data_IF_000226137760
#
_entry.id   IF_000226137760
#
_cell.length_a   1.000
_cell.length_b   1.000
_cell.length_c   1.000
_cell.angle_alpha   90.00
_cell.angle_beta   90.00
_cell.angle_gamma   90.00
#
_symmetry.space_group_name_H-M   'P 1'
#
loop_
_entity.id
_entity.type
_entity.pdbx_description
1 polymer ?
#
# COMPACT_ATOMS: atom_id res chain seq x y z
N UNK A 1 10.05 -3.04 -26.64
CA UNK A 1 9.59 -2.26 -25.85
C UNK A 1 8.37 -2.28 -24.94
N UNK A 2 8.15 -2.17 -23.29
CA UNK A 2 6.36 -2.62 -23.18
C UNK A 2 6.05 -1.65 -23.06
N UNK A 3 4.55 -1.80 -23.33
CA UNK A 3 3.76 -0.74 -23.02
C UNK A 3 3.70 -0.34 -21.71
N UNK A 4 3.83 1.25 -21.24
CA UNK A 4 3.46 1.89 -19.83
C UNK A 4 2.71 2.77 -19.71
N UNK A 5 1.67 2.46 -18.79
CA UNK A 5 0.74 3.17 -18.58
C UNK A 5 0.87 4.99 -19.01
N UNK A 6 2.05 5.37 -18.59
CA UNK A 6 2.40 6.57 -19.32
C UNK A 6 1.74 6.83 -20.43
N UNK A 7 2.15 5.93 -21.77
CA UNK A 7 1.68 6.02 -23.03
C UNK A 7 0.11 6.05 -23.58
N UNK A 8 -0.21 6.31 -22.24
CA UNK A 8 -1.95 6.33 -22.39
C UNK A 8 -2.30 7.83 -21.90
N UNK A 9 -3.52 8.07 -23.33
CA UNK A 9 -3.79 9.45 -23.13
C UNK A 9 -3.98 9.94 -21.75
N UNK A 10 -3.34 11.09 -21.37
CA UNK A 10 -3.98 11.88 -20.14
C UNK A 10 -5.59 12.51 -20.46
N UNK A 11 -6.14 12.70 -19.52
CA UNK A 11 -7.80 13.55 -19.77
C UNK A 11 -7.36 14.87 -19.47
N UNK A 12 -7.84 15.80 -20.65
CA UNK A 12 -7.36 16.94 -20.50
C UNK A 12 -8.15 17.63 -19.18
N UNK A 13 -7.28 19.30 -19.16
CA UNK A 13 -7.76 19.72 -17.64
C UNK A 13 -9.43 20.42 -17.87
N UNK A 14 -10.04 20.51 -17.02
CA UNK A 14 -11.62 21.21 -17.28
C UNK A 14 -11.19 22.60 -16.98
N UNK A 15 -12.07 23.74 -17.00
CA UNK A 15 -12.06 25.12 -17.32
C UNK A 15 -11.05 25.85 -16.26
N UNK A 16 -11.88 25.12 -15.24
CA UNK A 16 -11.18 25.48 -13.66
C UNK A 16 -9.74 25.21 -14.02
N UNK A 17 -9.73 24.18 -13.93
CA UNK A 17 -7.63 24.24 -13.63
C UNK A 17 -7.00 24.53 -15.33
N UNK A 18 -7.63 24.97 -15.97
CA UNK A 18 -7.19 25.60 -17.19
C UNK A 18 -6.88 26.85 -17.05
N UNK A 19 -8.04 27.66 -16.26
CA UNK A 19 -7.54 29.08 -15.40
C UNK A 19 -6.85 29.10 -14.64
N UNK A 20 -6.94 28.29 -13.60
CA UNK A 20 -5.85 28.00 -12.62
C UNK A 20 -4.08 27.82 -12.86
N UNK A 21 -4.00 27.13 -13.63
CA UNK A 21 -2.83 26.79 -14.50
C UNK A 21 -2.35 28.20 -15.25
N UNK A 22 -3.19 28.72 -15.87
CA UNK A 22 -3.03 30.45 -16.10
C UNK A 22 -2.83 31.42 -16.09
N UNK A 23 -3.75 31.76 -14.62
CA UNK A 23 -3.69 32.65 -13.47
C UNK A 23 -2.28 32.42 -12.36
N UNK A 24 -1.99 31.08 -12.06
CA UNK A 24 -1.50 30.65 -10.74
C UNK A 24 0.21 31.63 -10.79
N UNK A 25 0.65 31.49 -11.99
CA UNK A 25 2.30 32.48 -11.72
C UNK A 25 1.91 34.10 -11.59
N UNK A 26 0.77 34.44 -12.38
CA UNK A 26 0.36 36.07 -11.61
C UNK A 26 -0.30 36.43 -10.52
N UNK A 27 -0.80 35.40 -10.16
CA UNK A 27 -1.10 35.22 -8.63
C UNK A 27 -0.09 35.43 -7.74
N UNK A 28 0.87 34.38 -8.08
CA UNK A 28 2.37 34.29 -7.29
C UNK A 28 3.08 35.06 -7.12
N UNK A 29 3.45 35.92 -8.26
CA UNK A 29 4.28 36.78 -8.53
C UNK A 29 3.56 38.44 -7.62
N UNK A 30 2.69 38.51 -7.33
CA UNK A 30 1.65 39.61 -6.81
C UNK A 30 1.79 39.18 -5.40
N UNK A 31 1.70 38.04 -5.08
CA UNK A 31 1.63 37.22 -3.42
C UNK A 31 3.08 36.32 -3.33
N UNK A 32 4.07 36.68 -3.36
CA UNK A 32 5.18 35.77 -3.22
C UNK A 32 5.64 35.23 -1.84
N UNK A 33 5.10 36.05 -0.63
CA UNK A 33 5.00 35.67 0.54
C UNK A 33 3.94 34.62 0.99
N UNK A 34 2.70 34.40 -0.07
CA UNK A 34 1.61 33.45 0.05
C UNK A 34 1.76 32.54 0.01
N UNK A 35 1.57 31.21 0.68
CA UNK A 35 1.47 29.59 0.49
C UNK A 35 0.86 29.63 -0.88
N UNK A 36 1.24 28.13 -1.37
CA UNK A 36 0.45 27.66 -2.39
C UNK A 36 -1.29 27.44 -2.31
N UNK A 37 -1.66 27.13 -0.83
CA UNK A 37 -2.57 26.35 -0.74
C UNK A 37 -3.67 28.00 -0.47
N UNK A 38 -3.76 28.88 0.09
CA UNK A 38 -3.78 30.06 0.10
C UNK A 38 -3.92 31.12 -0.92
N UNK A 39 -3.34 30.30 -2.01
CA UNK A 39 -2.88 31.18 -3.28
C UNK A 39 -4.26 30.55 -4.36
N UNK A 40 -4.14 28.97 -4.36
CA UNK A 40 -5.17 28.73 -5.00
C UNK A 40 -6.90 29.02 -4.29
N UNK A 41 -6.82 28.96 -3.15
CA UNK A 41 -8.15 29.59 -2.68
C UNK A 41 -8.82 30.79 -3.08
N UNK A 42 -7.67 32.14 -3.21
CA UNK A 42 -7.72 33.37 -4.01
C UNK A 42 -8.24 33.04 -5.49
N UNK A 43 -7.58 32.33 -5.66
CA UNK A 43 -7.74 31.89 -7.65
C UNK A 43 -8.93 31.10 -7.42
N UNK A 44 -9.62 30.15 -6.73
CA UNK A 44 -10.92 29.47 -6.77
C UNK A 44 -11.76 30.60 -6.44
N UNK A 45 -11.68 32.05 -5.68
CA UNK A 45 -12.57 32.74 -5.33
C UNK A 45 -12.45 34.17 -7.04
N UNK A 46 -11.67 34.09 -7.59
CA UNK A 46 -11.46 34.90 -8.67
C UNK A 46 -12.16 34.15 -9.82
N UNK A 47 -12.42 32.94 -10.10
CA UNK A 47 -13.00 31.91 -10.98
C UNK A 47 -14.54 31.94 -10.81
N UNK A 48 -14.88 32.05 -8.95
CA UNK A 48 -16.09 32.06 -8.84
C UNK A 48 -17.15 33.35 -9.29
N UNK A 49 -16.25 34.84 -9.24
CA UNK A 49 -16.49 36.16 -9.85
C UNK A 49 -16.62 36.27 -10.94
N UNK A 50 -15.79 35.22 -11.75
CA UNK A 50 -15.23 35.48 -13.14
C UNK A 50 -16.65 35.39 -14.05
N UNK A 51 -16.88 36.48 -15.37
CA UNK A 51 -18.00 36.52 -15.76
C UNK A 51 -18.38 35.33 -16.61
N UNK A 52 -19.65 34.86 -16.93
CA UNK A 52 -20.26 33.51 -17.87
C UNK A 52 -19.17 34.02 -19.34
N UNK A 53 -19.27 34.84 -19.80
CA UNK A 53 -18.69 35.01 -21.56
C UNK A 53 -17.27 34.79 -21.31
N UNK A 54 -16.48 35.37 -19.64
CA UNK A 54 -15.18 34.98 -19.76
C UNK A 54 -14.62 32.91 -19.35
N UNK A 55 -15.60 32.57 -18.57
CA UNK A 55 -15.90 31.62 -18.23
C UNK A 55 -16.21 30.28 -19.64
N UNK A 56 -16.83 30.65 -20.46
CA UNK A 56 -17.32 30.30 -21.45
C UNK A 56 -15.76 29.86 -22.61
N UNK A 57 -15.19 30.79 -22.82
CA UNK A 57 -13.77 30.79 -23.33
C UNK A 57 -13.33 29.35 -22.98
N UNK A 58 -13.64 29.46 -21.58
CA UNK A 58 -11.97 28.09 -21.17
C UNK A 58 -13.39 26.72 -21.16
N UNK A 59 -14.50 26.71 -21.20
CA UNK A 59 -15.38 25.99 -21.15
C UNK A 59 -15.00 25.10 -23.14
N UNK A 60 -15.11 26.02 -23.86
CA UNK A 60 -14.98 25.34 -24.94
C UNK A 60 -13.74 25.07 -25.27
N UNK A 61 -12.66 25.80 -24.78
CA UNK A 61 -11.10 25.45 -24.96
C UNK A 61 -10.92 23.47 -24.48
N UNK A 62 -12.18 23.49 -22.93
CA UNK A 62 -11.94 22.17 -22.48
C UNK A 62 -12.82 21.51 -23.79
N UNK A 63 -14.10 21.68 -24.29
CA UNK A 63 -14.56 20.51 -25.22
C UNK A 63 -13.80 20.55 -26.45
N UNK A 64 -12.77 21.29 -27.14
CA UNK A 64 -12.00 20.86 -27.93
C UNK A 64 -11.03 19.76 -27.60
N UNK A 65 -10.41 20.05 -26.80
CA UNK A 65 -9.58 19.43 -26.11
C UNK A 65 -9.96 18.06 -25.56
N UNK A 66 -11.33 17.73 -24.97
CA UNK A 66 -12.35 16.60 -24.74
C UNK A 66 -11.91 15.70 -25.96
N UNK A 67 -12.54 16.25 -27.47
CA UNK A 67 -12.50 15.88 -28.68
C UNK A 67 -11.23 14.98 -29.10
N UNK A 68 -10.03 16.06 -29.20
CA UNK A 68 -9.01 15.80 -28.97
C UNK A 68 -8.34 14.51 -28.44
N UNK A 69 -9.09 14.72 -26.89
CA UNK A 69 -8.25 13.31 -26.01
C UNK A 69 -9.25 11.79 -26.54
N UNK A 70 -10.26 11.77 -27.07
CA UNK A 70 -11.63 10.90 -27.25
C UNK A 70 -10.70 10.43 -28.53
N UNK A 71 -10.35 11.08 -29.56
CA UNK A 71 -9.01 10.70 -30.75
C UNK A 71 -8.26 9.87 -30.60
N UNK A 72 -7.37 10.75 -29.70
CA UNK A 72 -6.04 10.09 -29.13
C UNK A 72 -6.42 8.76 -28.61
N UNK A 73 -7.64 8.43 -27.36
CA UNK A 73 -7.61 7.15 -26.64
C UNK A 73 -7.98 6.39 -27.37
N UNK A 74 -8.97 6.83 -28.70
CA UNK A 74 -9.42 5.39 -29.62
C UNK A 74 -8.22 5.10 -30.57
N UNK A 75 -7.25 5.90 -31.16
CA UNK A 75 -6.18 5.70 -31.89
C UNK A 75 -5.14 4.57 -31.37
N UNK A 76 -5.09 4.90 -29.61
CA UNK A 76 -4.17 4.51 -28.36
C UNK A 76 -5.08 2.86 -28.16
N UNK A 77 -6.01 3.07 -28.33
CA UNK A 77 -6.84 1.50 -27.87
C UNK A 77 -6.97 0.81 -29.03
N UNK A 78 -6.37 1.00 -30.42
CA UNK A 78 -6.59 0.53 -30.97
C UNK A 78 -5.55 -0.21 -31.40
N UNK A 79 -4.34 0.78 -31.28
CA UNK A 79 -2.75 0.17 -31.44
C UNK A 79 -2.57 -1.38 -30.55
N UNK A 80 -3.44 -1.48 -29.16
CA UNK A 80 -3.30 -2.14 -27.84
C UNK A 80 -3.42 -3.73 -28.67
N UNK A 81 -2.11 -4.97 -28.34
CA UNK A 81 -3.12 -6.18 -28.27
C UNK A 81 -3.84 -6.52 -27.36
N UNK A 82 -4.71 -7.29 -27.18
CA UNK A 82 -5.42 -8.36 -26.29
C UNK A 82 -4.63 -8.26 -24.98
N UNK A 83 -3.40 -8.46 -24.65
CA UNK A 83 -2.26 -8.89 -23.58
C UNK A 83 -1.86 -7.64 -23.29
N UNK A 84 -1.96 -6.66 -23.98
CA UNK A 84 -0.72 -5.83 -23.57
C UNK A 84 -2.38 -4.56 -22.59
N UNK A 85 -3.42 -4.54 -23.22
CA UNK A 85 -4.61 -4.32 -23.39
C UNK A 85 -4.77 -4.72 -21.32
N UNK A 86 -4.70 -6.33 -21.42
CA UNK A 86 -5.21 -7.30 -20.18
C UNK A 86 -3.69 -6.93 -19.05
N UNK A 87 -2.78 -6.32 -19.42
CA UNK A 87 -1.59 -5.70 -18.73
C UNK A 87 -2.02 -4.41 -18.46
N UNK A 88 -2.35 -3.42 -18.92
CA UNK A 88 -2.79 -2.45 -18.53
C UNK A 88 -3.91 -2.28 -17.69
N UNK A 89 -4.56 -3.45 -17.39
CA UNK A 89 -6.15 -3.56 -16.76
C UNK A 89 -5.68 -3.90 -15.25
N UNK A 90 -4.54 -4.78 -15.27
CA UNK A 90 -3.60 -5.62 -13.80
C UNK A 90 -3.03 -4.51 -13.11
N UNK A 91 -2.12 -3.79 -14.11
CA UNK A 91 -1.05 -2.93 -13.35
C UNK A 91 -2.02 -1.21 -12.88
N UNK A 92 -3.75 -1.36 -13.26
CA UNK A 92 -4.11 0.01 -12.80
C UNK A 92 -5.18 -1.16 -11.54
N UNK A 93 -5.50 -2.40 -11.74
CA UNK A 93 -5.85 -2.94 -10.56
C UNK A 93 -5.26 -2.80 -9.20
N UNK A 94 -3.58 -3.49 -9.48
CA UNK A 94 -2.61 -3.28 -8.73
C UNK A 94 -2.32 -1.87 -7.62
N UNK A 95 -2.29 -1.32 -8.89
CA UNK A 95 -2.26 0.34 -8.09
C UNK A 95 -3.78 1.18 -7.25
N UNK A 96 -4.79 0.92 -7.84
CA UNK A 96 -5.88 1.26 -7.13
C UNK A 96 -6.01 0.67 -5.61
N UNK A 97 -5.85 -0.68 -5.49
CA UNK A 97 -5.71 -1.69 -4.36
C UNK A 97 -4.36 -1.16 -3.49
N UNK A 98 -3.46 -1.21 -4.06
CA UNK A 98 -2.14 -0.11 -3.41
C UNK A 98 -3.00 1.35 -2.50
N UNK A 99 -3.29 1.73 -3.55
CA UNK A 99 -4.14 3.06 -3.02
C UNK A 99 -5.03 3.36 -1.93
N UNK A 100 -5.56 1.94 -2.42
CA UNK A 100 -7.23 1.61 -0.87
C UNK A 100 -6.41 1.36 -0.20
N UNK A 101 -5.07 0.35 0.27
CA UNK A 101 -4.75 0.16 1.53
C UNK A 101 -4.10 1.02 2.24
N UNK A 102 -3.57 1.75 1.31
CA UNK A 102 -3.08 2.81 2.26
C UNK A 102 -3.81 3.82 2.62
N UNK A 103 -5.04 4.45 1.86
CA UNK A 103 -6.22 4.73 2.68
C UNK A 103 -6.73 4.01 4.16
N UNK A 104 -6.85 3.02 3.80
CA UNK A 104 -7.31 2.43 4.90
C UNK A 104 -6.03 2.30 6.64
N UNK A 105 -4.75 1.93 6.29
CA UNK A 105 -4.06 1.88 6.72
C UNK A 105 -3.91 3.43 7.52
N UNK A 106 -4.28 4.53 6.51
CA UNK A 106 -3.73 5.75 7.40
C UNK A 106 -5.03 5.86 8.43
N UNK A 107 -6.24 5.07 7.81
CA UNK A 107 -7.56 5.28 8.81
C UNK A 107 -7.27 5.02 9.97
N UNK A 108 -7.25 3.52 10.13
CA UNK A 108 -6.71 2.74 11.17
C UNK A 108 -5.48 3.58 12.43
N UNK A 109 -4.50 4.18 11.62
CA UNK A 109 -3.54 5.14 12.06
C UNK A 109 -4.35 6.20 12.97
N UNK A 110 -5.34 7.48 12.01
CA UNK A 110 -6.21 8.61 12.89
C UNK A 110 -6.70 8.11 13.53
N UNK A 111 -7.32 6.35 13.59
CA UNK A 111 -8.39 5.75 14.56
C UNK A 111 -7.67 4.91 16.12
N UNK A 112 -5.83 5.67 15.64
CA UNK A 112 -5.14 5.27 17.38
C UNK A 112 -5.22 3.56 17.33
N UNK A 113 -5.32 3.07 16.70
CA UNK A 113 -5.12 1.64 16.52
C UNK A 113 -3.55 1.35 16.83
N UNK A 114 -3.56 0.16 18.24
CA UNK A 114 -2.50 -0.33 18.65
C UNK A 114 -1.54 -1.03 17.56
N UNK A 115 -0.57 -0.36 18.12
CA UNK A 115 0.55 -1.23 16.88
C UNK A 115 0.80 -2.65 17.51
N UNK A 116 0.73 -4.08 16.57
CA UNK A 116 0.95 -5.14 16.85
C UNK A 116 2.60 -5.30 18.01
N UNK A 117 2.02 -6.15 18.95
CA UNK A 117 3.21 -6.30 19.33
C UNK A 117 4.32 -7.05 18.76
N UNK A 118 6.26 -6.58 19.34
CA UNK A 118 6.73 -6.67 19.19
C UNK A 118 7.04 -7.79 19.46
N UNK A 119 8.16 -8.37 18.60
CA UNK A 119 9.14 -9.66 19.13
C UNK A 119 10.45 -9.19 19.67
N UNK A 120 10.71 -10.54 20.82
CA UNK A 120 12.24 -10.41 21.15
C UNK A 120 13.32 -9.95 20.43
N UNK A 121 13.49 -10.50 19.19
CA UNK A 121 14.16 -9.60 17.79
C UNK A 121 13.87 -8.68 17.87
N UNK A 122 12.62 -7.83 17.63
CA UNK A 122 13.01 -6.35 17.27
C UNK A 122 12.80 -5.76 18.59
N UNK A 123 12.73 -5.94 19.71
CA UNK A 123 12.99 -5.11 20.72
C UNK A 123 14.99 -5.31 21.08
N UNK A 124 15.33 -6.27 20.91
CA UNK A 124 16.85 -6.35 20.66
C UNK A 124 16.94 -5.00 19.53
N UNK A 125 17.10 -5.05 18.38
CA UNK A 125 16.97 -4.38 16.92
C UNK A 125 17.08 -2.59 17.73
N UNK A 126 15.60 -2.73 18.55
CA UNK A 126 15.21 -1.22 18.53
C UNK A 126 16.54 -0.44 19.57
N UNK A 127 17.08 -1.05 20.56
CA UNK A 127 17.88 -1.13 21.02
C UNK A 127 19.26 -1.20 20.69
N UNK A 128 19.59 -1.80 19.72
CA UNK A 128 21.72 -1.91 19.44
C UNK A 128 21.26 -1.17 18.26
N UNK A 129 20.32 -0.68 17.35
CA UNK A 129 20.52 -0.36 16.06
C UNK A 129 20.82 1.14 16.12
N UNK A 130 21.23 1.83 17.04
CA UNK A 130 21.62 3.57 16.82
C UNK A 130 22.99 2.87 17.17
N UNK A 131 23.73 2.41 17.78
CA UNK A 131 24.95 1.75 18.19
C UNK A 131 25.72 0.78 17.36
N UNK A 132 24.83 0.30 16.32
CA UNK A 132 25.73 -0.83 15.16
C UNK A 132 26.16 0.25 14.24
N UNK A 133 27.50 0.16 14.01
CA UNK A 133 27.78 0.89 12.52
C UNK A 133 27.41 0.53 11.25
N UNK A 134 27.20 0.94 10.31
CA UNK A 134 27.37 0.64 9.00
C UNK A 134 27.04 1.40 8.09
N UNK A 135 26.87 1.67 7.10
CA UNK A 135 26.87 2.57 5.97
C UNK A 135 25.47 2.07 5.71
N UNK A 136 24.72 1.43 5.23
CA UNK A 136 23.43 1.56 5.32
C UNK A 136 22.50 1.13 6.03
N UNK A 137 20.97 1.19 7.01
CA UNK A 137 20.27 1.12 7.56
C UNK A 137 19.96 -0.63 7.59
N UNK A 138 19.84 -1.13 6.04
CA UNK A 138 19.80 -2.51 5.66
C UNK A 138 21.07 -3.34 6.17
N UNK A 139 21.87 -2.70 5.83
CA UNK A 139 23.73 -3.61 6.79
C UNK A 139 23.10 -3.65 7.80
N UNK A 140 23.24 -2.86 8.60
CA UNK A 140 22.77 -2.99 10.24
C UNK A 140 21.92 -3.67 10.66
N UNK A 141 20.72 -3.67 10.06
CA UNK A 141 19.86 -4.79 10.31
C UNK A 141 20.13 -6.37 10.14
N UNK A 142 21.00 -6.41 9.00
CA UNK A 142 22.02 -7.83 8.79
C UNK A 142 22.54 -8.26 9.91
N UNK A 143 23.71 -7.42 10.13
CA UNK A 143 24.71 -7.27 11.41
C UNK A 143 24.07 -8.18 12.72
N UNK A 144 22.79 -7.27 12.67
CA UNK A 144 21.92 -7.60 14.21
C UNK A 144 21.61 -8.75 14.44
N UNK A 145 21.05 -9.03 12.97
CA UNK A 145 20.60 -10.50 12.65
C UNK A 145 21.74 -11.35 12.98
N UNK A 146 22.86 -11.46 12.22
CA UNK A 146 23.35 -12.15 12.82
C UNK A 146 24.34 -12.28 14.01
N UNK A 147 24.57 -11.44 14.58
CA UNK A 147 24.77 -11.31 16.43
C UNK A 147 23.25 -11.73 16.71
N UNK A 148 22.27 -11.85 16.84
CA UNK A 148 20.84 -11.97 17.38
C UNK A 148 21.15 -13.69 17.13
N UNK A 149 21.58 -14.05 16.19
CA UNK A 149 21.33 -15.98 15.66
C UNK A 149 22.86 -16.49 16.55
N UNK A 150 23.87 -15.67 17.24
CA UNK A 150 24.93 -15.83 17.72
C UNK A 150 24.63 -16.10 19.31
N UNK A 151 24.05 -14.66 19.95
CA UNK A 151 23.33 -14.88 20.73
C UNK A 151 22.89 -16.27 21.95
N UNK A 152 23.17 -16.66 23.07
CA UNK A 152 22.74 -17.96 23.46
C UNK A 152 21.37 -17.80 24.10
N UNK A 153 20.78 -18.61 24.93
CA UNK A 153 19.65 -18.91 25.30
C UNK A 153 19.26 -18.11 26.58
N UNK A 154 20.42 -17.57 27.25
CA UNK A 154 20.30 -16.92 28.65
C UNK A 154 20.24 -15.75 28.13
N UNK A 155 21.19 -14.96 27.03
CA UNK A 155 21.17 -13.56 26.30
C UNK A 155 19.80 -13.16 25.65
N UNK A 156 18.86 -13.97 25.20
CA UNK A 156 17.79 -13.93 24.40
C UNK A 156 16.85 -13.70 25.46
N UNK A 157 16.74 -14.69 26.70
CA UNK A 157 15.86 -14.55 27.89
C UNK A 157 15.16 -13.35 28.37
N UNK A 158 15.89 -12.14 28.29
CA UNK A 158 15.06 -10.76 28.60
C UNK A 158 14.35 -10.18 27.74
N UNK A 159 14.69 -10.50 26.67
CA UNK A 159 14.36 -9.64 24.82
C UNK A 159 13.03 -11.00 25.05
N UNK A 160 13.03 -12.00 25.28
CA UNK A 160 11.34 -13.09 25.37
C UNK A 160 10.80 -12.46 26.02
N UNK A 161 11.11 -11.96 27.47
CA UNK A 161 10.25 -11.94 28.50
C UNK A 161 9.43 -10.55 28.11
N UNK A 162 10.36 -9.30 27.82
CA UNK A 162 9.92 -8.19 26.86
C UNK A 162 8.70 -8.30 26.15
N UNK A 163 9.24 -9.13 25.06
CA UNK A 163 7.91 -9.65 24.06
C UNK A 163 6.79 -10.08 24.30
N UNK A 164 7.06 -10.97 25.40
CA UNK A 164 5.58 -11.67 25.99
C UNK A 164 4.91 -10.41 26.70
N UNK A 165 5.76 -9.51 27.74
CA UNK A 165 4.70 -8.26 28.30
C UNK A 165 4.27 -7.26 26.88
N UNK A 166 5.39 -7.15 26.31
CA UNK A 166 4.18 -6.48 24.83
C UNK A 166 3.72 -6.88 23.90
N UNK A 167 3.19 -8.34 24.76
CA UNK A 167 2.09 -9.25 24.35
C UNK A 167 0.66 -8.74 25.12
N UNK A 168 1.06 -8.48 25.90
CA UNK A 168 -0.35 -8.44 27.29
C UNK A 168 -0.34 -7.00 27.10
N UNK A 169 0.53 -5.73 26.91
CA UNK A 169 -0.02 -4.49 26.49
C UNK A 169 -1.33 -4.48 25.26
N UNK A 170 -0.20 -5.15 24.05
CA UNK A 170 -1.30 -5.19 22.80
C UNK A 170 -2.37 -5.83 23.20
N UNK A 171 -2.71 -7.01 24.04
CA UNK A 171 -3.91 -7.59 24.35
C UNK A 171 -4.86 -6.25 25.03
N UNK A 172 -4.56 -5.36 26.06
CA UNK A 172 -5.17 -4.70 26.76
C UNK A 172 -5.53 -3.52 25.99
N UNK A 173 -4.61 -2.54 25.10
CA UNK A 173 -4.62 -1.92 24.15
C UNK A 173 -5.71 -2.39 23.09
N UNK A 174 -5.86 -3.34 22.59
CA UNK A 174 -6.80 -3.69 21.92
C UNK A 174 -7.96 -3.75 22.34
N UNK A 175 -8.52 -4.24 23.66
CA UNK A 175 -9.63 -4.57 24.17
C UNK A 175 -10.40 -3.16 24.24
N UNK A 176 -9.62 -2.32 25.01
CA UNK A 176 -9.92 -0.55 25.01
C UNK A 176 -10.51 -0.04 23.62
N UNK A 177 -9.50 0.00 22.75
CA UNK A 177 -9.48 0.21 20.98
C UNK A 177 -10.58 -0.49 21.05
N UNK A 178 -10.99 -1.96 21.06
CA UNK A 178 -12.17 -2.44 19.96
C UNK A 178 -13.86 -1.88 20.61
N UNK A 179 -13.52 -1.63 21.95
CA UNK A 179 -14.46 -1.09 22.73
C UNK A 179 -14.94 0.10 21.84
N UNK A 180 -14.13 1.15 21.82
CA UNK A 180 -14.13 2.65 21.41
C UNK A 180 -14.62 2.33 20.07
N UNK A 181 -14.16 1.58 19.10
CA UNK A 181 -15.00 1.43 17.90
C UNK A 181 -16.54 0.83 18.29
N UNK A 182 -16.35 -0.08 18.95
CA UNK A 182 -18.25 -0.22 18.57
C UNK A 182 -19.18 1.16 19.18
N UNK A 183 -18.53 1.73 20.11
CA UNK A 183 -19.02 2.55 20.78
C UNK A 183 -19.20 3.73 19.78
N UNK A 184 -18.47 3.54 18.91
CA UNK A 184 -18.39 4.77 17.47
C UNK A 184 -18.83 3.91 16.20
N UNK A 185 -20.01 3.18 16.49
CA UNK A 185 -20.55 2.41 15.10
C UNK A 185 -20.17 1.78 14.32
N UNK A 186 -18.47 1.38 14.21
CA UNK A 186 -17.73 1.09 13.40
C UNK A 186 -16.76 -0.31 14.02
N UNK A 187 -17.93 -0.98 13.79
CA UNK A 187 -17.78 -2.80 14.32
C UNK A 187 -17.11 -3.45 13.23
N UNK A 188 -17.20 -3.14 12.04
CA UNK A 188 -16.38 -3.52 10.53
C UNK A 188 -14.93 -3.37 11.10
N UNK A 189 -14.34 -2.70 11.74
CA UNK A 189 -13.28 -2.67 12.34
C UNK A 189 -12.57 -3.73 13.35
N UNK A 190 -13.69 -4.44 14.77
CA UNK A 190 -13.35 -5.42 15.48
C UNK A 190 -12.87 -6.37 14.56
N UNK A 191 -12.03 -7.38 15.56
CA UNK A 191 -11.50 -8.34 15.17
C UNK A 191 -12.58 -9.46 15.52
N UNK A 192 -13.36 -10.26 14.21
CA UNK A 192 -13.92 -11.26 14.36
C UNK A 192 -14.07 -12.61 15.74
N UNK A 193 -14.43 -12.86 16.17
CA UNK A 193 -13.91 -13.36 17.53
C UNK A 193 -13.62 -15.13 16.88
N UNK A 194 -13.91 -15.41 15.66
CA UNK A 194 -13.51 -16.41 14.83
C UNK A 194 -11.83 -16.14 14.38
N UNK A 195 -11.07 -16.36 15.39
CA UNK A 195 -9.80 -16.46 14.89
C UNK A 195 -10.05 -18.38 14.02
N UNK A 196 -9.89 -18.46 13.23
CA UNK A 196 -9.66 -19.68 12.56
C UNK A 196 -8.44 -20.01 13.57
N UNK A 197 -8.46 -21.43 13.39
CA UNK A 197 -7.71 -22.06 13.95
C UNK A 197 -6.40 -22.31 13.08
N UNK A 198 -4.78 -21.58 13.39
CA UNK A 198 -3.88 -21.75 12.81
C UNK A 198 -2.90 -23.29 13.14
N UNK A 199 -3.01 -23.89 11.50
CA UNK A 199 -2.04 -25.01 11.17
C UNK A 199 -2.80 -26.34 12.60
N UNK A 200 -3.74 -27.27 12.05
CA UNK A 200 -3.81 -28.32 11.99
C UNK A 200 -4.42 -29.48 10.86
N UNK A 201 -4.34 -28.62 9.90
CA UNK A 201 -4.81 -29.06 8.68
C UNK A 201 -3.19 -29.19 7.30
N UNK A 202 -2.24 -29.06 8.07
CA UNK A 202 -0.86 -29.53 7.67
C UNK A 202 -0.27 -30.56 8.00
N UNK A 203 -0.87 -31.55 9.24
CA UNK A 203 -0.51 -32.80 9.54
C UNK A 203 -0.90 -33.81 8.66
N UNK A 204 -2.41 -33.69 8.16
CA UNK A 204 -2.99 -34.91 7.75
C UNK A 204 -2.55 -34.51 5.92
N UNK A 205 -1.61 -33.61 5.30
CA UNK A 205 -1.59 -33.90 4.44
C UNK A 205 0.04 -34.35 3.61
N UNK A 206 0.63 -34.82 5.27
CA UNK A 206 1.91 -35.14 5.09
C UNK A 206 1.78 -36.98 4.98
N UNK A 207 0.56 -37.35 5.63
CA UNK A 207 0.87 -39.25 5.60
C UNK A 207 0.18 -39.52 4.14
N UNK A 208 -0.53 -38.93 3.28
CA UNK A 208 -0.83 -39.00 2.06
C UNK A 208 0.34 -39.17 1.15
N UNK A 209 1.59 -38.41 1.09
CA UNK A 209 3.02 -38.37 0.24
C UNK A 209 3.31 -39.49 0.64
N UNK A 210 3.62 -40.36 1.59
CA UNK A 210 4.26 -41.62 2.12
C UNK A 210 3.73 -42.43 1.15
N UNK A 211 2.37 -42.45 1.20
CA UNK A 211 1.70 -43.82 0.72
C UNK A 211 2.23 -43.82 -1.00
N UNK A 212 1.74 -42.45 -1.36
CA UNK A 212 2.44 -42.16 -2.86
C UNK A 212 3.79 -42.77 -2.89
N UNK A 213 4.84 -42.71 -2.43
CA UNK A 213 6.35 -42.95 -2.62
C UNK A 213 6.77 -44.26 -2.36
N UNK A 214 5.88 -45.31 -1.73
CA UNK A 214 6.05 -46.85 -1.57
C UNK A 214 5.39 -47.18 -2.94
N UNK A 215 4.58 -46.97 -3.40
CA UNK A 215 3.63 -47.59 -4.66
C UNK A 215 4.59 -46.77 -5.88
N UNK A 216 5.46 -45.95 -5.78
CA UNK A 216 6.54 -45.87 -7.21
C UNK A 216 7.69 -46.55 -7.42
N UNK A 217 7.85 -46.77 -6.17
CA UNK A 217 8.95 -47.74 -5.66
C UNK A 217 8.89 -49.40 -5.78
N UNK A 218 7.97 -49.80 -5.78
CA UNK A 218 7.75 -51.17 -5.99
C UNK A 218 7.22 -51.44 -7.64
N UNK A 219 6.97 -50.36 -8.47
CA UNK A 219 6.76 -50.30 -9.79
C UNK A 219 7.90 -50.33 -10.96
N UNK A 220 8.93 -49.59 -9.77
CA UNK A 220 10.43 -49.94 -10.25
C UNK A 220 11.32 -51.09 -10.01
N UNK A 221 11.06 -52.15 -9.32
CA UNK A 221 11.74 -53.33 -9.08
C UNK A 221 10.71 -54.18 -9.81
N UNK A 222 9.96 -54.22 -10.39
CA UNK A 222 9.39 -55.30 -11.43
C UNK A 222 9.70 -55.13 -12.64
N UNK A 223 10.01 -54.03 -13.16
CA UNK A 223 11.09 -53.48 -14.39
C UNK A 223 11.88 -53.62 -14.80
N UNK A 224 12.69 -54.88 -13.81
CA UNK A 224 14.22 -54.99 -14.05
C UNK A 224 14.09 -56.70 -13.80
N UNK A 225 13.62 -57.32 -13.99
CA UNK A 225 13.80 -58.69 -14.09
C UNK A 225 12.89 -59.49 -15.07
N UNK A 226 12.73 -58.28 -16.13
CA UNK A 226 12.41 -59.19 -17.80
C UNK A 226 13.82 -58.54 -18.42
#
# INVERSE_FOLDING_TARGET
RGISSDQRPKRPLTAYFRFLKDNHSAFKQKNPEISNMELVKKIAGAWKELPASQKQVYEEARKTDWQKYQQQLAAYKAQLTPAQAAALREERRKRLAKRRSFRAKRELTVLGKPKRPRSGFNIYVSENFQETEGISPTAKLKQLFDAWQKLSSSQKQPYLQLAEDDKVRYANEMKSWEAKMVELGREDLVRSKEQKPKKEAAKKAGTAKASSREKKAKLKSKKSEE
#
